data_IF_725600614725
#
_entry.id   IF_725600614725
#
_cell.length_a   1.000
_cell.length_b   1.000
_cell.length_c   1.000
_cell.angle_alpha   90.00
_cell.angle_beta   90.00
_cell.angle_gamma   90.00
#
_symmetry.space_group_name_H-M   'P 1'
#
loop_
_entity.id
_entity.type
_entity.pdbx_description
1 polymer ?
#
# COMPACT_ATOMS: atom_id res chain seq x y z
N UNK A 1 -12.39 24.46 -37.36
CA UNK A 1 -12.51 23.29 -36.89
C UNK A 1 -11.45 22.77 -35.76
N UNK A 2 -11.60 21.97 -34.99
CA UNK A 2 -10.73 21.93 -33.87
C UNK A 2 -9.26 20.40 -34.64
N UNK A 3 -8.61 21.52 -34.77
CA UNK A 3 -7.55 20.68 -35.67
C UNK A 3 -7.39 19.70 -34.05
N UNK A 4 -7.20 18.35 -33.96
CA UNK A 4 -6.49 17.68 -32.90
C UNK A 4 -4.79 17.91 -33.17
N UNK A 5 -4.25 18.42 -32.28
CA UNK A 5 -2.65 18.55 -32.57
C UNK A 5 -2.48 17.71 -31.53
N UNK A 6 -1.84 16.50 -32.73
CA UNK A 6 -1.54 15.21 -32.63
C UNK A 6 -0.21 15.29 -31.20
N UNK A 7 1.14 16.67 -31.22
CA UNK A 7 1.83 16.90 -30.04
C UNK A 7 0.69 17.42 -29.22
N UNK A 8 0.09 18.29 -29.21
CA UNK A 8 -0.24 18.34 -27.73
C UNK A 8 -1.36 17.60 -26.88
N UNK A 9 -1.61 16.28 -28.00
CA UNK A 9 -2.21 14.95 -27.00
C UNK A 9 -1.31 14.48 -26.93
N UNK A 10 -0.39 13.76 -27.28
CA UNK A 10 0.77 13.59 -26.99
C UNK A 10 1.25 13.80 -26.00
N UNK A 11 1.47 15.13 -25.26
CA UNK A 11 2.34 15.99 -24.20
C UNK A 11 1.03 15.41 -23.44
N UNK A 12 -0.29 15.88 -23.66
CA UNK A 12 -1.13 15.52 -22.66
C UNK A 12 -1.36 13.73 -21.83
N UNK A 13 -0.71 13.42 -22.94
CA UNK A 13 -0.70 12.02 -22.68
C UNK A 13 0.39 11.82 -21.79
N UNK A 14 1.61 12.25 -22.38
CA UNK A 14 3.21 11.74 -20.90
C UNK A 14 2.65 12.75 -19.75
N UNK A 15 2.23 13.99 -19.58
CA UNK A 15 2.02 14.51 -18.26
C UNK A 15 1.62 13.76 -17.36
N UNK A 16 0.09 12.92 -18.10
CA UNK A 16 -1.18 11.77 -17.07
C UNK A 16 -0.42 10.31 -16.61
N UNK A 17 0.78 10.10 -17.74
CA UNK A 17 1.53 8.94 -17.13
C UNK A 17 2.29 9.49 -16.17
N UNK A 18 3.45 10.89 -16.22
CA UNK A 18 3.83 10.92 -15.49
C UNK A 18 3.40 11.05 -14.15
N UNK A 19 2.50 11.78 -14.18
CA UNK A 19 1.35 11.84 -12.93
C UNK A 19 0.98 10.63 -12.15
N UNK A 20 0.81 9.76 -13.36
CA UNK A 20 -0.06 8.45 -12.59
C UNK A 20 1.07 7.93 -11.77
N UNK A 21 2.69 7.71 -12.66
CA UNK A 21 3.67 7.16 -11.84
C UNK A 21 4.25 7.71 -10.50
N UNK A 22 4.24 9.16 -10.30
CA UNK A 22 4.35 9.78 -9.05
C UNK A 22 3.25 9.84 -8.37
N UNK A 23 2.21 9.41 -8.04
CA UNK A 23 1.32 8.82 -7.56
C UNK A 23 1.13 7.87 -6.58
N UNK A 24 1.07 6.72 -8.08
CA UNK A 24 2.33 4.77 -7.71
C UNK A 24 3.47 4.93 -6.50
N UNK A 25 4.60 6.06 -7.06
CA UNK A 25 5.65 6.29 -6.14
C UNK A 25 5.34 6.76 -4.76
N UNK A 26 4.50 7.64 -4.67
CA UNK A 26 3.97 8.18 -3.76
C UNK A 26 3.13 6.96 -2.38
N UNK A 27 3.01 6.26 -3.16
CA UNK A 27 1.75 5.26 -2.73
C UNK A 27 2.79 3.96 -2.14
N UNK A 28 3.66 3.85 -2.52
CA UNK A 28 5.01 2.50 -2.26
C UNK A 28 5.65 3.17 -1.43
N UNK A 29 5.63 4.53 -1.09
CA UNK A 29 6.65 4.87 0.01
C UNK A 29 5.73 5.22 1.12
N UNK A 30 4.72 5.04 1.01
CA UNK A 30 3.74 4.70 2.58
C UNK A 30 3.58 3.93 3.16
N UNK A 31 3.61 4.06 4.53
CA UNK A 31 3.66 2.59 5.80
C UNK A 31 2.62 2.58 6.21
N UNK A 32 2.29 0.91 6.51
CA UNK A 32 1.30 1.08 7.77
C UNK A 32 2.60 0.51 8.60
N UNK A 33 1.15 0.24 9.79
CA UNK A 33 1.74 -0.55 10.92
C UNK A 33 0.84 -1.60 11.49
N UNK A 34 1.55 -2.67 11.82
CA UNK A 34 0.52 -3.82 12.18
C UNK A 34 1.49 -4.47 13.34
N UNK A 35 0.76 -5.19 14.14
CA UNK A 35 0.99 -5.67 15.53
C UNK A 35 0.58 -6.79 15.86
N UNK A 36 1.34 -7.48 16.58
CA UNK A 36 0.29 -9.03 17.58
C UNK A 36 0.95 -9.32 18.78
N UNK A 37 0.23 -9.75 19.46
CA UNK A 37 0.30 -10.20 20.97
C UNK A 37 0.27 -9.02 21.80
N UNK A 38 -0.69 -8.05 21.52
CA UNK A 38 -0.90 -6.82 22.34
C UNK A 38 0.18 -6.29 22.32
N UNK A 39 1.23 -6.01 21.44
CA UNK A 39 2.30 -4.71 20.61
C UNK A 39 3.54 -5.76 20.91
N UNK A 40 3.49 -7.01 21.50
CA UNK A 40 5.02 -7.46 21.18
C UNK A 40 5.64 -7.63 20.47
N UNK A 41 4.92 -7.95 19.51
CA UNK A 41 5.91 -7.54 18.03
C UNK A 41 5.24 -6.55 16.96
N UNK A 42 5.75 -5.84 16.45
CA UNK A 42 5.26 -4.74 15.58
C UNK A 42 5.80 -4.68 14.19
N UNK A 43 5.15 -4.39 13.14
CA UNK A 43 5.82 -4.65 12.48
C UNK A 43 5.38 -3.22 10.79
N UNK A 44 6.42 -2.95 10.53
CA UNK A 44 6.08 -1.33 8.93
C UNK A 44 6.30 -2.39 8.20
N UNK A 45 5.31 -2.14 6.99
CA UNK A 45 5.10 -2.21 5.83
C UNK A 45 5.00 -1.49 4.70
N UNK A 46 5.47 -1.32 3.76
CA UNK A 46 5.34 -0.05 2.49
C UNK A 46 4.31 -0.64 1.67
N UNK A 47 4.15 0.65 0.81
CA UNK A 47 3.07 0.24 0.08
C UNK A 47 3.38 -0.71 -0.78
N UNK A 48 4.69 -0.96 -1.28
CA UNK A 48 5.22 -1.80 -2.63
C UNK A 48 5.28 -3.41 -1.47
N UNK A 49 4.43 -3.54 -0.52
CA UNK A 49 3.89 -4.72 0.26
C UNK A 49 5.57 -5.04 0.77
N UNK A 50 6.69 -4.53 0.73
CA UNK A 50 8.09 -5.08 2.26
C UNK A 50 7.91 -4.59 3.20
N UNK A 51 8.00 -5.81 3.80
CA UNK A 51 8.18 -5.20 5.48
C UNK A 51 9.49 -4.46 5.75
N UNK A 52 9.16 -3.33 6.34
CA UNK A 52 10.40 -2.61 6.32
C UNK A 52 10.84 -2.71 7.22
N UNK A 53 10.65 -3.02 8.75
CA UNK A 53 10.75 -3.13 10.12
C UNK A 53 10.11 -3.89 10.78
N UNK A 54 10.89 -4.98 11.84
CA UNK A 54 10.32 -5.76 12.70
C UNK A 54 10.61 -5.67 14.11
N UNK A 55 9.85 -5.49 14.70
CA UNK A 55 10.36 -4.80 16.09
C UNK A 55 9.84 -5.56 17.47
N UNK A 56 10.45 -6.01 18.01
CA UNK A 56 10.39 -7.55 18.70
C UNK A 56 10.36 -6.73 20.90
N UNK A 57 9.56 -7.27 21.12
CA UNK A 57 9.94 -6.44 22.78
C UNK A 57 10.77 -7.54 23.17
N UNK A 58 11.71 -6.52 23.99
CA UNK A 58 12.74 -7.76 25.02
C UNK A 58 11.98 -8.88 25.40
N UNK A 59 11.26 -8.63 26.09
CA UNK A 59 10.32 -9.60 27.13
C UNK A 59 9.63 -10.74 26.20
N UNK A 60 9.53 -11.08 24.86
CA UNK A 60 9.18 -12.21 24.43
C UNK A 60 10.60 -12.58 24.01
N UNK A 61 11.68 -12.00 23.67
CA UNK A 61 12.94 -12.88 23.32
C UNK A 61 13.18 -13.40 24.53
N UNK A 62 13.32 -12.51 25.94
CA UNK A 62 13.53 -13.37 27.41
C UNK A 62 12.69 -14.53 27.49
N UNK A 63 11.64 -14.55 26.88
CA UNK A 63 10.63 -15.96 27.36
C UNK A 63 11.23 -16.65 27.26
N UNK A 64 12.08 -16.64 25.72
CA UNK A 64 12.63 -17.87 25.43
C UNK A 64 11.88 -18.99 24.67
N UNK A 65 10.63 -18.65 24.15
CA UNK A 65 9.69 -19.47 23.76
C UNK A 65 9.73 -18.89 21.90
N UNK A 66 10.59 -19.67 21.20
CA UNK A 66 10.94 -19.55 20.11
C UNK A 66 9.44 -19.88 19.66
N UNK A 67 8.76 -20.79 19.73
CA UNK A 67 7.27 -21.23 18.90
C UNK A 67 6.38 -19.97 18.72
N UNK A 68 6.79 -19.42 20.09
CA UNK A 68 5.46 -17.92 20.52
C UNK A 68 5.87 -17.09 19.06
N UNK A 69 7.57 -16.74 19.54
CA UNK A 69 7.97 -15.38 19.05
C UNK A 69 7.49 -15.74 17.34
N UNK A 70 7.59 -16.92 17.12
CA UNK A 70 7.44 -17.27 15.10
C UNK A 70 5.89 -17.02 14.58
N UNK A 71 5.64 -17.67 15.84
CA UNK A 71 3.60 -17.44 15.84
C UNK A 71 3.36 -15.67 15.59
N UNK A 72 3.89 -14.94 16.57
CA UNK A 72 3.79 -13.38 16.88
C UNK A 72 4.22 -13.16 15.23
N UNK A 73 5.22 -12.86 15.16
CA UNK A 73 5.69 -12.72 13.48
C UNK A 73 4.74 -12.89 12.60
N UNK A 74 4.53 -14.00 12.25
CA UNK A 74 3.52 -14.64 10.99
C UNK A 74 2.42 -14.15 11.24
N UNK A 75 1.53 -13.44 12.49
CA UNK A 75 0.61 -12.69 12.81
C UNK A 75 0.92 -11.50 11.66
N UNK A 76 1.73 -10.63 13.20
CA UNK A 76 1.78 -9.58 12.64
C UNK A 76 2.21 -8.78 11.16
N UNK A 77 3.53 -9.76 10.76
CA UNK A 77 3.52 -9.72 9.27
C UNK A 77 2.24 -9.66 7.93
N UNK A 78 1.64 -10.83 8.52
CA UNK A 78 0.47 -10.74 7.48
C UNK A 78 -0.71 -9.98 7.69
N UNK A 79 -0.65 -9.34 9.03
CA UNK A 79 -1.70 -8.45 9.02
C UNK A 79 -1.01 -6.97 8.56
N UNK A 80 0.17 -7.01 8.57
CA UNK A 80 0.51 -5.90 7.91
C UNK A 80 0.50 -5.35 6.51
N UNK A 81 1.10 -6.63 5.78
CA UNK A 81 0.68 -6.77 4.24
C UNK A 81 -0.89 -6.66 3.95
N UNK A 82 -1.77 -7.26 4.91
CA UNK A 82 -3.05 -6.47 4.35
C UNK A 82 -3.66 -5.49 4.46
N UNK A 83 -2.64 -4.67 5.41
CA UNK A 83 -3.42 -3.46 6.15
C UNK A 83 -2.67 -2.40 4.82
N UNK A 84 -1.39 -3.12 3.87
CA UNK A 84 -0.96 -2.29 3.35
C UNK A 84 -1.63 -2.39 1.84
N UNK A 85 -1.95 -3.34 1.68
CA UNK A 85 -2.89 -4.00 0.17
C UNK A 85 -4.07 -3.13 0.40
N UNK A 86 -5.08 -2.61 1.73
CA UNK A 86 -5.53 -1.86 1.72
C UNK A 86 -5.79 -0.37 1.50
N UNK A 87 -4.16 -0.36 1.99
CA UNK A 87 -3.65 0.85 1.98
C UNK A 87 -3.49 1.51 0.22
N UNK A 88 -3.02 0.62 -0.49
CA UNK A 88 -2.69 0.65 -1.67
C UNK A 88 -4.13 1.23 -2.41
N UNK A 89 -5.28 0.42 -2.43
CA UNK A 89 -6.46 0.09 -2.85
C UNK A 89 -7.44 1.74 -2.35
N UNK A 90 -7.27 1.86 -1.40
CA UNK A 90 -7.47 3.11 -0.80
C UNK A 90 -6.90 4.64 -1.73
N UNK A 91 -5.27 4.58 -1.84
CA UNK A 91 -4.28 5.35 -2.78
C UNK A 91 -4.98 5.36 -4.29
N UNK A 92 -5.28 4.25 -4.91
CA UNK A 92 -6.07 4.36 -5.61
C UNK A 92 -7.39 4.77 -5.84
N UNK A 93 -7.99 4.33 -5.17
CA UNK A 93 -9.51 5.24 -5.27
C UNK A 93 -9.48 6.77 -5.09
N UNK A 94 -8.43 7.25 -4.78
CA UNK A 94 -8.52 8.85 -5.06
C UNK A 94 -7.56 9.05 -5.95
N UNK A 95 -7.68 8.65 -7.04
CA UNK A 95 -7.25 8.64 -8.23
C UNK A 95 -8.83 10.03 -9.39
N UNK A 96 -9.58 10.42 -8.54
CA UNK A 96 -10.40 11.04 -8.83
C UNK A 96 -11.11 10.02 -10.25
N UNK A 97 -11.51 11.17 -10.90
CA UNK A 97 -12.22 10.60 -11.95
C UNK A 97 -11.84 9.28 -12.48
N UNK A 98 -10.57 8.83 -12.62
CA UNK A 98 -9.78 7.71 -13.02
C UNK A 98 -9.98 7.08 -12.06
N UNK A 99 -9.66 6.81 -10.72
CA UNK A 99 -9.60 6.00 -9.98
C UNK A 99 -11.20 5.72 -9.41
N UNK A 100 -11.98 6.64 -9.47
CA UNK A 100 -13.36 6.82 -9.29
C UNK A 100 -14.39 6.65 -10.54
N UNK A 101 -13.67 6.22 -11.47
CA UNK A 101 -14.22 5.77 -12.83
C UNK A 101 -15.48 4.85 -12.73
N UNK A 102 -16.90 5.06 -12.74
CA UNK A 102 -17.93 4.29 -12.97
C UNK A 102 -17.86 3.44 -14.03
N UNK A 103 -17.53 2.75 -14.64
CA UNK A 103 -17.80 2.27 -15.82
C UNK A 103 -19.39 1.39 -15.65
N UNK A 104 -20.12 1.05 -16.52
CA UNK A 104 -21.14 0.50 -16.65
C UNK A 104 -20.95 -1.15 -16.41
N UNK A 105 -21.93 -1.68 -15.16
CA UNK A 105 -21.29 -3.05 -14.80
C UNK A 105 -20.10 -3.11 -13.77
N UNK A 106 -19.47 -2.19 -13.14
CA UNK A 106 -18.22 -2.23 -12.75
C UNK A 106 -18.82 -1.43 -11.10
N UNK A 107 -18.16 -2.08 -10.20
CA UNK A 107 -18.55 -1.32 -8.52
C UNK A 107 -19.92 -0.43 -8.96
N UNK A 108 -20.78 -0.75 -9.21
CA UNK A 108 -22.12 0.27 -9.22
C UNK A 108 -22.48 -0.14 -7.73
N UNK A 109 -22.86 -0.90 -7.68
CA UNK A 109 -23.45 -1.59 -6.25
C UNK A 109 -22.66 -1.56 -5.32
#
# INVERSE_FOLDING_TARGET
MAELDLTSLMQQAQALQTKMQEMQEAAAAKTVDAQSGGGMVRVVVDGSLRVRRIEIDAAVVAANDTAMLEDLIVVAVNDGIARAQKMLADEMGKLGPLGGLKLPGFGAE
#
